data_IF_093235879361
#
_entry.id   IF_093235879361
#
_cell.length_a   1.000
_cell.length_b   1.000
_cell.length_c   1.000
_cell.angle_alpha   90.00
_cell.angle_beta   90.00
_cell.angle_gamma   90.00
#
_symmetry.space_group_name_H-M   'P 1'
#
loop_
_entity.id
_entity.type
_entity.pdbx_description
1 polymer ?
#
# COMPACT_ATOMS: atom_id res chain seq x y z
N UNK A 1 -3.05 -34.37 9.89
CA UNK A 1 -2.28 -33.25 10.29
C UNK A 1 -1.80 -33.42 9.24
N UNK A 2 -2.51 -31.61 8.40
CA UNK A 2 -1.72 -31.09 7.27
C UNK A 2 -2.42 -29.16 7.62
N UNK A 3 -1.40 -28.83 7.67
CA UNK A 3 -1.49 -27.42 7.36
C UNK A 3 -1.71 -26.70 6.19
N UNK A 4 -2.81 -26.66 5.68
CA UNK A 4 -3.21 -25.97 4.36
C UNK A 4 -2.80 -24.39 4.52
N UNK A 5 -1.99 -24.10 3.31
CA UNK A 5 -0.97 -23.05 4.10
C UNK A 5 -1.87 -22.00 3.21
N UNK A 6 -2.42 -20.85 3.80
CA UNK A 6 -3.10 -19.46 2.97
C UNK A 6 -1.79 -18.66 2.36
N UNK A 7 -1.77 -19.02 1.05
CA UNK A 7 -0.84 -18.53 -0.45
C UNK A 7 -1.84 -18.16 -1.03
N UNK A 8 -2.59 -17.08 -0.80
CA UNK A 8 -3.20 -15.56 -2.09
C UNK A 8 -1.97 -14.79 -2.09
N UNK A 9 -1.19 -15.45 -2.91
CA UNK A 9 -0.47 -14.31 -3.46
C UNK A 9 -1.14 -13.53 -4.69
N UNK A 10 -2.14 -13.17 -4.57
CA UNK A 10 -3.27 -12.50 -5.70
C UNK A 10 -2.77 -11.26 -6.03
N UNK A 11 -2.23 -10.87 -7.11
CA UNK A 11 -1.67 -9.05 -7.43
C UNK A 11 -3.11 -8.53 -7.18
N UNK A 12 -2.58 -7.69 -6.38
CA UNK A 12 -3.71 -6.66 -6.22
C UNK A 12 -4.12 -6.09 -7.15
N UNK A 13 -5.17 -5.63 -7.79
CA UNK A 13 -6.02 -5.50 -8.99
C UNK A 13 -5.31 -4.19 -9.59
N UNK A 14 -4.70 -3.96 -10.13
CA UNK A 14 -4.41 -2.77 -11.11
C UNK A 14 -5.39 -1.84 -11.05
N UNK A 15 -4.78 -0.26 -10.41
CA UNK A 15 -6.29 0.73 -10.25
C UNK A 15 -7.23 0.29 -9.58
N UNK A 16 -7.09 -0.69 -8.70
CA UNK A 16 -7.82 -0.66 -7.25
C UNK A 16 -7.81 0.33 -6.31
N UNK A 17 -8.75 0.94 -6.06
CA UNK A 17 -8.46 2.47 -4.72
C UNK A 17 -8.47 1.34 -3.49
N UNK A 18 -7.59 1.02 -2.59
CA UNK A 18 -7.10 0.89 -1.50
C UNK A 18 -7.01 1.80 -0.39
N UNK A 19 -7.66 1.23 0.83
CA UNK A 19 -7.49 2.25 2.18
C UNK A 19 -6.27 1.53 2.54
N UNK A 20 -6.03 3.18 3.80
CA UNK A 20 -4.72 3.14 4.23
C UNK A 20 -4.20 1.81 4.93
N UNK A 21 -5.13 1.19 5.55
CA UNK A 21 -4.88 0.07 6.23
C UNK A 21 -4.28 -0.93 5.51
N UNK A 22 -5.05 -1.30 4.12
CA UNK A 22 -4.69 -2.44 3.24
C UNK A 22 -3.32 -2.19 2.82
N UNK A 23 -3.15 -0.69 2.65
CA UNK A 23 -1.98 -0.58 2.40
C UNK A 23 -0.62 -0.58 2.96
N UNK A 24 -0.90 -0.18 4.23
CA UNK A 24 -0.22 -0.82 5.66
C UNK A 24 -0.17 -2.26 5.37
N UNK A 25 -1.37 -3.05 5.40
CA UNK A 25 -0.57 -4.66 5.13
C UNK A 25 0.08 -4.75 3.89
N UNK A 26 0.17 -4.52 2.55
CA UNK A 26 0.39 -4.52 1.30
C UNK A 26 2.20 -3.86 1.90
N UNK A 27 2.36 -3.16 2.25
CA UNK A 27 3.87 -2.50 2.95
C UNK A 27 4.69 -3.23 4.15
N UNK A 28 4.27 -3.90 4.84
CA UNK A 28 4.47 -4.30 6.04
C UNK A 28 4.37 -3.76 6.91
N UNK A 29 4.11 -2.40 7.38
CA UNK A 29 3.94 -1.34 7.84
C UNK A 29 2.74 -1.15 8.70
N UNK A 30 3.12 -0.14 10.28
CA UNK A 30 1.76 -0.13 10.74
C UNK A 30 0.75 0.88 9.95
N UNK A 31 -0.36 0.92 10.29
CA UNK A 31 -1.28 1.76 9.78
C UNK A 31 -0.74 3.74 10.20
N UNK A 32 0.46 3.66 11.00
CA UNK A 32 0.40 5.20 11.36
C UNK A 32 1.67 5.59 10.31
N UNK A 33 2.53 4.57 10.35
CA UNK A 33 3.57 4.56 9.24
C UNK A 33 3.16 5.22 7.68
N UNK A 34 2.25 3.87 7.45
CA UNK A 34 1.72 3.77 6.18
C UNK A 34 0.72 5.40 5.80
N UNK A 35 0.20 5.95 7.41
CA UNK A 35 -0.49 7.52 6.97
C UNK A 35 0.61 8.53 6.56
N UNK A 36 1.77 8.44 7.97
CA UNK A 36 3.01 9.32 7.50
C UNK A 36 3.41 9.26 5.87
N UNK A 37 4.07 8.07 5.58
CA UNK A 37 3.99 8.07 4.07
C UNK A 37 2.97 9.00 3.27
N UNK A 38 1.91 8.60 3.11
CA UNK A 38 0.62 9.10 2.69
C UNK A 38 0.35 10.96 2.82
N UNK A 39 0.90 11.42 4.28
CA UNK A 39 1.11 12.67 5.20
C UNK A 39 2.07 13.23 4.17
N UNK A 40 3.39 12.28 3.97
CA UNK A 40 4.59 13.09 2.94
C UNK A 40 4.80 13.44 2.03
N UNK A 41 3.29 12.62 1.38
CA UNK A 41 3.19 12.97 0.04
C UNK A 41 4.18 12.10 -1.14
N UNK A 42 4.44 10.97 -0.19
CA UNK A 42 5.14 9.61 -0.85
C UNK A 42 4.24 9.00 -2.75
N UNK A 43 3.20 8.90 -2.50
CA UNK A 43 1.99 8.64 -3.27
C UNK A 43 1.69 10.06 -4.18
N UNK A 44 1.51 10.05 -5.35
CA UNK A 44 1.02 11.04 -6.17
C UNK A 44 -0.36 10.99 -5.73
N UNK A 45 -0.37 12.69 -6.18
CA UNK A 45 -1.53 13.53 -5.52
C UNK A 45 -2.82 12.72 -6.26
N UNK A 46 -2.73 12.13 -8.09
CA UNK A 46 -3.77 12.04 -8.84
C UNK A 46 -4.25 10.50 -8.46
N UNK A 47 -3.19 9.72 -7.85
CA UNK A 47 -3.11 8.26 -7.79
C UNK A 47 -3.23 8.29 -6.24
N UNK A 48 -4.06 9.33 -5.36
CA UNK A 48 -4.64 9.12 -3.77
C UNK A 48 -5.88 10.08 -3.71
N UNK A 49 -6.52 9.68 -2.53
CA UNK A 49 -7.89 10.30 -2.28
C UNK A 49 -8.03 10.61 -1.14
N UNK A 50 -8.26 11.59 -0.21
CA UNK A 50 -9.20 12.20 0.87
C UNK A 50 -10.22 12.11 0.89
N UNK A 51 -11.00 11.27 1.10
CA UNK A 51 -12.15 11.35 1.88
C UNK A 51 -12.89 11.86 2.97
N UNK A 52 -13.68 12.57 3.03
CA UNK A 52 -14.78 12.93 3.82
C UNK A 52 -14.72 12.21 5.58
N UNK A 53 -14.31 12.46 6.88
CA UNK A 53 -14.04 11.55 7.46
C UNK A 53 -12.43 11.07 7.64
N UNK A 54 -11.50 11.70 6.94
CA UNK A 54 -10.05 11.42 6.86
C UNK A 54 -9.50 10.05 7.01
N UNK A 55 -10.61 9.70 5.91
CA UNK A 55 -10.06 7.88 5.03
C UNK A 55 -9.36 8.26 4.19
N UNK A 56 -7.99 7.74 3.53
CA UNK A 56 -7.21 8.24 2.66
C UNK A 56 -7.16 6.76 1.55
N UNK A 57 -7.24 6.82 0.70
CA UNK A 57 -6.84 5.99 -0.74
C UNK A 57 -5.56 6.29 -1.17
N UNK A 58 -5.35 5.33 -1.58
CA UNK A 58 -4.38 5.11 -2.55
C UNK A 58 -4.51 4.08 -3.61
N UNK A 59 -4.54 4.19 -4.84
CA UNK A 59 -4.32 3.35 -6.29
C UNK A 59 -3.31 2.12 -6.25
N UNK A 60 -3.49 0.74 -5.87
CA UNK A 60 -2.94 -0.31 -5.80
C UNK A 60 -1.42 0.10 -6.69
N UNK A 61 -1.60 0.48 -8.22
CA UNK A 61 -0.51 0.57 -8.53
C UNK A 61 0.78 1.79 -7.78
N UNK A 62 0.48 2.81 -6.97
CA UNK A 62 1.04 3.77 -6.51
C UNK A 62 2.13 3.02 -5.27
N UNK A 63 1.10 1.86 -4.63
CA UNK A 63 1.68 1.17 -3.61
C UNK A 63 2.89 0.14 -3.98
N UNK A 64 2.18 -0.29 -5.60
CA UNK A 64 3.42 -1.27 -5.97
C UNK A 64 4.40 -0.71 -6.31
N UNK A 65 4.56 0.62 -7.34
CA UNK A 65 5.98 1.52 -7.30
C UNK A 65 6.59 1.94 -6.21
N UNK A 66 5.86 2.05 -5.23
CA UNK A 66 6.49 2.58 -4.06
C UNK A 66 7.24 1.30 -3.04
N UNK A 67 6.73 -0.24 -3.11
CA UNK A 67 6.99 -1.33 -2.90
C UNK A 67 8.77 -1.32 -3.54
N UNK A 68 8.21 -1.50 -5.19
CA UNK A 68 9.50 -1.17 -5.90
C UNK A 68 10.64 -0.86 -5.20
N UNK A 69 10.51 0.77 -5.68
CA UNK A 69 11.32 1.57 -4.90
C UNK A 69 12.09 1.06 -3.51
N UNK A 70 10.94 0.84 -2.41
CA UNK A 70 11.68 0.31 -1.36
C UNK A 70 12.56 -1.18 -1.75
N UNK A 71 12.48 -1.75 -2.15
CA UNK A 71 12.57 -2.88 -2.49
C UNK A 71 14.98 -2.67 -3.17
N UNK A 72 14.80 -1.59 -4.18
CA UNK A 72 15.35 -0.87 -4.73
C UNK A 72 16.76 -0.27 -3.73
N UNK A 73 16.07 0.26 -2.93
CA UNK A 73 16.74 0.87 -2.03
C UNK A 73 17.37 -0.20 -1.15
N UNK A 74 17.16 -1.34 -0.39
CA UNK A 74 16.98 -2.21 0.29
C UNK A 74 18.72 -3.23 -0.41
N UNK A 75 18.86 -3.26 -1.87
CA UNK A 75 19.63 -4.21 -2.58
C UNK A 75 20.65 -3.57 -2.84
N UNK A 76 20.99 -2.28 -2.52
CA UNK A 76 22.27 -1.42 -2.71
C UNK A 76 23.48 -1.04 -1.32
#
# INVERSE_FOLDING_TARGET
MTLEVLQTGEPVPEGRWMRIGEVAEALGVSVGTARNYFDAGAFRKDKTRRLAHGDRRVRSEEVDRYLRELDEQRGE
#
